data_IF_710097050313
#
_entry.id   IF_710097050313
#
_cell.length_a   1.000
_cell.length_b   1.000
_cell.length_c   1.000
_cell.angle_alpha   90.00
_cell.angle_beta   90.00
_cell.angle_gamma   90.00
#
_symmetry.space_group_name_H-M   'P 1'
#
loop_
_entity.id
_entity.type
_entity.pdbx_description
1 polymer ?
#
# COMPACT_ATOMS: atom_id res chain seq x y z
N UNK A 1 8.76 11.06 10.44
CA UNK A 1 10.47 12.30 9.58
C UNK A 1 10.94 11.26 8.92
N UNK A 2 11.92 11.77 7.95
CA UNK A 2 12.83 11.13 7.28
C UNK A 2 13.97 11.53 7.70
N UNK A 3 14.94 10.53 7.99
CA UNK A 3 16.22 10.88 8.53
C UNK A 3 17.35 10.31 7.52
N UNK A 4 18.20 10.83 7.19
CA UNK A 4 19.22 10.31 6.30
C UNK A 4 20.37 9.92 6.68
N UNK A 5 21.50 9.12 6.64
CA UNK A 5 22.68 8.75 6.98
C UNK A 5 22.34 7.88 7.90
N UNK A 6 23.55 7.43 8.64
CA UNK A 6 23.46 6.99 10.10
C UNK A 6 22.47 7.57 10.95
N UNK A 7 21.54 7.18 11.27
CA UNK A 7 20.92 7.61 12.08
C UNK A 7 20.32 6.37 13.15
N UNK A 8 20.14 6.49 14.51
CA UNK A 8 19.88 5.76 15.77
C UNK A 8 18.33 5.61 15.63
N UNK A 9 17.70 4.93 15.50
CA UNK A 9 16.14 4.86 15.33
C UNK A 9 15.41 3.82 16.84
N UNK A 10 14.09 4.17 16.88
CA UNK A 10 13.37 3.72 18.17
C UNK A 10 12.95 2.29 17.89
N UNK A 11 13.01 1.80 16.61
CA UNK A 11 12.55 0.86 16.39
C UNK A 11 13.29 -0.19 15.04
N UNK A 12 14.39 0.33 14.96
CA UNK A 12 15.16 -0.67 13.65
C UNK A 12 16.34 -0.03 14.38
N UNK A 13 17.11 -1.33 14.14
CA UNK A 13 18.68 -1.07 13.59
C UNK A 13 19.25 -0.16 12.30
N UNK A 14 20.25 0.95 12.57
CA UNK A 14 20.01 2.35 11.76
C UNK A 14 20.56 1.64 10.45
N UNK A 15 20.33 2.11 9.00
CA UNK A 15 20.63 1.71 8.03
C UNK A 15 21.42 2.67 7.49
N UNK A 16 22.44 1.98 6.49
CA UNK A 16 23.19 3.73 5.59
C UNK A 16 23.10 4.64 4.70
N UNK A 17 21.35 3.66 4.37
CA UNK A 17 20.50 4.67 3.04
C UNK A 17 19.56 5.56 3.64
N UNK A 18 19.41 5.95 5.21
CA UNK A 18 18.40 7.09 6.15
C UNK A 18 17.10 5.72 6.12
N UNK A 19 16.12 6.64 6.21
CA UNK A 19 14.71 6.03 7.11
C UNK A 19 13.81 7.12 6.73
N UNK A 20 12.63 6.57 6.71
CA UNK A 20 11.27 7.07 6.86
C UNK A 20 10.56 6.52 8.25
N UNK A 21 10.52 7.24 9.41
CA UNK A 21 9.15 6.96 9.97
C UNK A 21 8.09 7.26 10.15
N UNK A 22 7.18 6.66 10.00
CA UNK A 22 5.87 6.63 10.18
C UNK A 22 5.06 6.71 11.13
N UNK A 23 4.35 7.76 12.00
CA UNK A 23 3.64 7.28 13.37
C UNK A 23 2.40 6.86 12.77
N UNK A 24 1.70 5.36 13.45
CA UNK A 24 0.54 5.28 13.00
C UNK A 24 -0.41 4.73 14.08
N UNK A 25 -0.09 6.04 15.28
CA UNK A 25 -1.03 6.07 16.31
C UNK A 25 -2.01 6.60 16.17
N UNK A 26 -3.34 6.44 16.38
CA UNK A 26 -4.54 7.05 16.26
C UNK A 26 -4.69 8.39 16.83
N UNK A 27 -4.35 8.34 17.95
CA UNK A 27 -4.21 9.92 18.63
C UNK A 27 -3.01 10.72 17.88
N UNK A 28 -2.28 10.52 17.25
CA UNK A 28 -1.42 11.69 16.20
C UNK A 28 -2.29 12.13 14.82
N UNK A 29 -3.61 11.89 14.80
CA UNK A 29 -4.15 12.57 13.88
C UNK A 29 -5.39 13.14 14.29
N UNK A 30 -4.99 14.29 13.51
CA UNK A 30 -6.27 15.25 14.19
C UNK A 30 -7.91 14.46 13.56
N UNK A 31 -9.05 15.12 14.79
CA UNK A 31 -10.03 14.41 14.47
C UNK A 31 -10.54 15.49 13.09
N UNK A 32 -11.85 14.66 12.50
CA UNK A 32 -12.33 15.12 11.51
C UNK A 32 -12.18 14.13 10.35
N UNK A 33 -13.31 14.32 9.52
CA UNK A 33 -13.10 13.80 8.01
C UNK A 33 -12.92 14.24 6.96
N UNK A 34 -12.08 13.75 6.30
CA UNK A 34 -11.17 13.99 5.14
C UNK A 34 -11.12 12.99 3.77
N UNK A 35 -11.86 13.68 2.93
CA UNK A 35 -12.04 12.66 1.85
C UNK A 35 -10.97 13.46 0.76
N UNK A 36 -11.01 12.62 -0.43
CA UNK A 36 -9.98 13.33 -1.70
C UNK A 36 -10.92 12.06 -3.19
N UNK A 37 -10.53 12.65 -4.07
CA UNK A 37 -10.92 11.66 -5.68
C UNK A 37 -10.02 12.64 -6.41
N UNK A 38 -9.24 11.57 -7.00
CA UNK A 38 -8.44 12.55 -8.01
C UNK A 38 -8.54 11.36 -9.55
N UNK A 39 -8.71 12.13 -10.32
CA UNK A 39 -7.82 11.78 -11.61
C UNK A 39 -6.51 11.81 -12.54
N UNK A 40 -6.14 11.14 -12.43
CA UNK A 40 -4.71 11.00 -12.98
C UNK A 40 -4.38 10.11 -14.35
N UNK A 41 -3.76 10.76 -15.35
CA UNK A 41 -3.33 9.52 -16.42
C UNK A 41 -1.94 8.70 -16.53
N UNK A 42 -1.98 7.77 -15.23
CA UNK A 42 -1.25 6.71 -14.88
C UNK A 42 -1.32 5.84 -15.09
N UNK A 43 -0.81 4.62 -14.15
CA UNK A 43 -1.00 3.24 -14.15
C UNK A 43 -2.72 3.12 -13.32
N UNK A 44 -3.49 4.08 -12.48
CA UNK A 44 -4.58 4.02 -12.53
C UNK A 44 -5.02 5.23 -12.89
N UNK A 45 -6.61 5.48 -13.35
CA UNK A 45 -7.09 6.35 -14.03
C UNK A 45 -7.97 7.32 -12.69
N UNK A 46 -8.82 6.31 -11.81
CA UNK A 46 -9.52 7.13 -10.77
C UNK A 46 -9.10 6.92 -9.42
N UNK A 47 -9.02 7.58 -8.09
CA UNK A 47 -8.44 7.21 -6.99
C UNK A 47 -9.51 8.39 -6.04
N UNK A 48 -9.84 7.15 -5.29
CA UNK A 48 -10.66 8.16 -4.25
C UNK A 48 -10.24 7.91 -2.65
N UNK A 49 -10.22 8.25 -1.53
CA UNK A 49 -9.83 8.37 -0.34
C UNK A 49 -10.86 8.76 0.63
N UNK A 50 -10.79 7.85 1.92
CA UNK A 50 -11.61 8.73 2.58
C UNK A 50 -11.18 8.58 4.14
N UNK A 51 -10.99 9.03 4.85
CA UNK A 51 -10.50 9.09 6.14
C UNK A 51 -11.39 9.75 7.22
N UNK A 52 -11.67 9.01 8.45
CA UNK A 52 -12.04 9.50 9.46
C UNK A 52 -11.02 9.29 11.04
N UNK A 53 -11.18 10.22 11.70
CA UNK A 53 -10.71 10.29 13.02
C UNK A 53 -11.14 10.72 14.39
N UNK A 54 -11.21 10.03 15.21
CA UNK A 54 -11.91 10.65 16.24
C UNK A 54 -11.27 11.56 17.08
N UNK A 55 -9.77 11.57 16.72
CA UNK A 55 -9.23 12.61 17.51
C UNK A 55 -8.46 11.65 19.39
N UNK A 56 -7.85 11.98 20.02
CA UNK A 56 -8.06 11.45 21.40
C UNK A 56 -9.02 11.93 22.14
N UNK A 57 -10.08 10.93 22.41
CA UNK A 57 -10.94 11.33 23.47
C UNK A 57 -11.15 11.41 24.60
N UNK A 58 -11.69 12.31 25.11
CA UNK A 58 -11.94 12.69 26.98
C UNK A 58 -11.66 10.98 27.89
N UNK A 59 -12.48 9.59 26.47
CA UNK A 59 -12.49 8.53 27.75
C UNK A 59 -11.16 7.59 27.07
N UNK A 60 -10.14 8.36 26.74
CA UNK A 60 -8.82 7.82 26.37
C UNK A 60 -8.87 6.93 25.29
N UNK A 61 -10.05 7.10 24.31
CA UNK A 61 -9.52 6.40 23.13
C UNK A 61 -9.67 7.48 21.91
N UNK A 62 -8.95 6.69 20.60
CA UNK A 62 -8.68 7.15 19.83
C UNK A 62 -8.90 6.25 18.70
N UNK A 63 -9.24 6.42 17.83
CA UNK A 63 -9.83 5.49 16.57
C UNK A 63 -9.48 6.57 14.91
N UNK A 64 -8.84 6.06 14.34
CA UNK A 64 -8.50 6.49 12.90
C UNK A 64 -8.94 4.98 11.89
N UNK A 65 -10.23 5.57 11.01
CA UNK A 65 -10.27 4.40 9.75
C UNK A 65 -9.90 5.60 8.35
N UNK A 66 -9.79 4.79 7.39
CA UNK A 66 -9.22 5.08 6.13
C UNK A 66 -9.26 3.73 5.13
N UNK A 67 -9.99 4.55 4.21
CA UNK A 67 -9.96 3.62 3.12
C UNK A 67 -9.70 4.17 1.83
N UNK A 68 -9.62 3.68 0.61
CA UNK A 68 -8.81 3.85 -0.96
C UNK A 68 -9.07 2.81 -1.76
N UNK A 69 -9.63 3.63 -2.35
CA UNK A 69 -9.57 2.77 -4.06
C UNK A 69 -9.01 3.48 -5.45
N UNK A 70 -8.36 2.57 -6.22
CA UNK A 70 -7.52 3.15 -7.29
C UNK A 70 -7.76 2.18 -8.42
N UNK A 71 -8.65 2.72 -9.72
CA UNK A 71 -9.29 2.08 -10.68
C UNK A 71 -8.95 2.53 -11.89
N UNK A 72 -8.45 1.54 -12.73
CA UNK A 72 -8.71 1.80 -14.11
C UNK A 72 -8.69 0.46 -14.83
N UNK A 73 -9.95 0.52 -15.48
CA UNK A 73 -10.63 -0.65 -16.58
C UNK A 73 -8.70 -0.84 -17.61
N UNK A 74 -8.23 -0.04 -18.07
CA UNK A 74 -7.60 0.45 -19.20
C UNK A 74 -5.93 1.45 -18.85
N UNK A 75 -5.18 1.37 -18.62
CA UNK A 75 -4.17 2.52 -18.02
C UNK A 75 -3.44 3.39 -18.93
N UNK A 76 -2.95 3.68 -19.65
CA UNK A 76 -1.89 5.00 -20.50
C UNK A 76 -1.19 3.31 -21.44
N UNK A 77 -0.91 2.54 -20.63
CA UNK A 77 -0.70 1.66 -21.67
C UNK A 77 -1.58 0.56 -21.86
N UNK A 78 -1.88 0.37 -23.06
CA UNK A 78 -2.57 -0.53 -23.86
C UNK A 78 -2.03 -1.92 -22.89
N UNK A 79 -3.77 -2.50 -22.73
CA UNK A 79 -3.96 -3.89 -21.98
C UNK A 79 -3.38 -3.83 -20.81
N UNK A 80 -2.88 -2.90 -20.11
CA UNK A 80 -2.74 -2.32 -18.32
C UNK A 80 -4.01 -2.15 -18.53
N UNK A 81 -4.55 -2.74 -16.77
CA UNK A 81 -5.59 -2.61 -15.67
C UNK A 81 -4.86 -2.35 -14.87
N UNK A 82 -5.69 -1.81 -13.64
CA UNK A 82 -5.72 -1.40 -12.35
C UNK A 82 -6.51 -1.35 -11.54
N UNK A 83 -6.54 -2.55 -10.21
CA UNK A 83 -7.53 -2.47 -9.24
C UNK A 83 -7.08 -2.65 -8.26
N UNK A 84 -7.34 -1.64 -7.40
CA UNK A 84 -6.72 -1.73 -6.25
C UNK A 84 -7.64 -1.15 -4.64
N UNK A 85 -8.24 -1.46 -3.72
CA UNK A 85 -8.51 -1.05 -2.85
C UNK A 85 -7.85 -1.22 -1.24
N UNK A 86 -7.31 -0.04 -0.72
CA UNK A 86 -6.76 -0.25 0.73
C UNK A 86 -7.75 -0.04 2.16
N UNK A 87 -7.34 -0.47 3.09
CA UNK A 87 -8.21 0.13 4.00
C UNK A 87 -6.26 0.12 5.37
N UNK A 88 -6.88 0.92 6.12
CA UNK A 88 -6.25 1.51 7.42
C UNK A 88 -7.14 1.70 8.62
N UNK A 89 -6.61 0.84 9.96
CA UNK A 89 -7.43 0.70 10.98
C UNK A 89 -6.51 1.21 11.81
N UNK A 90 -6.84 2.34 13.22
CA UNK A 90 -5.96 2.29 14.12
C UNK A 90 -7.04 2.23 15.36
N UNK A 91 -6.78 1.80 16.55
CA UNK A 91 -7.55 2.07 17.65
C UNK A 91 -6.01 1.93 18.32
N UNK A 92 -6.37 3.12 19.54
CA UNK A 92 -5.40 3.29 21.16
C UNK A 92 -6.86 3.55 21.78
N UNK A 93 -5.95 2.99 22.86
CA UNK A 93 -6.53 3.31 24.34
C UNK A 93 -5.71 3.73 25.40
N UNK A 94 -5.28 4.99 25.69
CA UNK A 94 -5.20 5.78 26.72
C UNK A 94 -5.28 4.80 28.32
N UNK A 95 -4.68 3.91 28.58
CA UNK A 95 -5.51 3.02 29.94
C UNK A 95 -5.64 3.90 31.34
N UNK A 96 -3.96 4.70 31.49
CA UNK A 96 -3.92 5.97 32.13
C UNK A 96 -2.82 7.19 31.80
N UNK A 97 -1.89 7.70 33.13
CA UNK A 97 -0.94 8.52 32.52
C UNK A 97 0.23 7.71 32.19
N UNK A 98 0.77 6.25 32.22
CA UNK A 98 1.84 5.70 32.35
C UNK A 98 1.70 4.37 31.07
N UNK A 99 0.69 4.06 30.67
CA UNK A 99 0.17 3.02 30.20
C UNK A 99 -0.79 3.29 28.68
N UNK A 100 -0.23 2.98 27.91
CA UNK A 100 -1.32 3.21 26.22
C UNK A 100 -1.30 2.14 25.82
N UNK A 101 -1.83 1.47 24.60
CA UNK A 101 -2.16 0.55 24.07
C UNK A 101 -2.88 0.96 22.78
N UNK A 102 -2.05 0.71 21.51
CA UNK A 102 -2.69 0.42 20.27
C UNK A 102 -2.43 -0.58 19.48
N UNK A 103 -3.52 -0.80 18.69
CA UNK A 103 -3.73 -1.97 17.51
C UNK A 103 -3.59 -0.65 16.17
N UNK A 104 -2.71 -1.14 15.02
CA UNK A 104 -3.10 -1.01 14.09
C UNK A 104 -3.18 -1.76 12.93
N UNK A 105 -3.48 -1.78 11.91
CA UNK A 105 -4.00 -2.76 10.78
C UNK A 105 -3.87 -2.19 9.07
N UNK A 106 -3.14 -2.61 8.35
CA UNK A 106 -3.12 -2.41 7.38
C UNK A 106 -3.27 -3.02 5.97
N UNK A 107 -3.83 -2.87 4.93
CA UNK A 107 -3.65 -3.62 3.74
C UNK A 107 -4.13 -3.20 2.44
N UNK A 108 -3.69 -3.34 1.11
CA UNK A 108 -3.63 -3.16 0.28
C UNK A 108 -4.04 -3.94 -1.02
N UNK A 109 -5.30 -4.63 -0.98
CA UNK A 109 -4.94 -6.19 -2.45
C UNK A 109 -5.31 -5.05 -3.51
N UNK A 110 -4.89 -5.64 -4.34
CA UNK A 110 -4.03 -4.91 -5.70
C UNK A 110 -4.19 -6.41 -6.46
N UNK A 111 -4.88 -6.09 -7.71
CA UNK A 111 -4.95 -6.81 -9.05
C UNK A 111 -4.60 -5.75 -10.59
N UNK A 112 -3.50 -6.08 -11.02
CA UNK A 112 -3.05 -5.13 -11.60
C UNK A 112 -2.49 -6.31 -13.24
N UNK A 113 -2.65 -5.47 -14.37
CA UNK A 113 -2.19 -5.99 -16.11
C UNK A 113 -0.31 -5.59 -15.71
N UNK A 114 0.46 -6.17 -16.24
CA UNK A 114 1.78 -5.80 -16.11
C UNK A 114 2.54 -5.21 -17.64
N UNK A 115 3.13 -4.84 -17.71
CA UNK A 115 3.61 -4.11 -18.93
C UNK A 115 5.39 -4.49 -18.68
N UNK A 116 5.74 -5.23 -19.65
CA UNK A 116 6.89 -5.48 -19.91
C UNK A 116 7.65 -4.24 -20.70
N UNK A 117 9.11 -4.61 -20.12
CA UNK A 117 10.35 -3.83 -20.67
C UNK A 117 10.23 -4.29 -22.44
N UNK A 118 10.22 -3.33 -23.54
CA UNK A 118 10.39 -4.06 -24.76
C UNK A 118 11.96 -3.28 -25.30
N UNK A 119 12.13 -3.98 -26.84
CA UNK A 119 13.32 -3.62 -27.39
C UNK A 119 12.80 -3.20 -27.90
N UNK A 120 13.55 -1.68 -28.17
CA UNK A 120 13.32 -0.22 -29.12
C UNK A 120 13.33 -0.60 -30.64
N UNK A 121 13.38 -1.38 -30.98
CA UNK A 121 12.62 -2.43 -32.52
C UNK A 121 11.42 -2.76 -32.29
N UNK A 122 10.72 -2.92 -31.64
CA UNK A 122 9.61 -2.76 -31.21
C UNK A 122 8.92 -1.98 -31.18
N UNK A 123 9.29 -0.78 -30.55
CA UNK A 123 8.58 0.47 -30.50
C UNK A 123 8.67 1.09 -32.10
N UNK A 124 10.06 1.20 -33.14
CA UNK A 124 10.22 1.09 -34.22
C UNK A 124 8.88 1.23 -35.59
N UNK A 125 8.79 -0.70 -34.76
CA UNK A 125 8.42 -1.22 -35.66
C UNK A 125 6.85 -1.13 -35.73
N UNK A 126 6.25 -0.94 -34.04
CA UNK A 126 4.89 -0.67 -34.16
C UNK A 126 4.95 1.21 -34.78
N UNK A 127 5.45 1.95 -34.85
CA UNK A 127 5.24 3.35 -33.98
C UNK A 127 4.81 3.86 -33.08
N UNK A 128 4.64 2.87 -31.74
CA UNK A 128 4.13 3.18 -30.76
C UNK A 128 4.92 3.04 -29.42
N UNK A 129 5.15 4.55 -28.59
CA UNK A 129 6.49 4.17 -27.63
C UNK A 129 5.53 3.39 -26.36
N UNK A 130 3.96 3.05 -26.46
CA UNK A 130 3.35 2.72 -25.25
C UNK A 130 2.92 1.21 -25.35
N UNK A 131 4.21 0.42 -26.59
CA UNK A 131 3.86 -0.77 -27.32
C UNK A 131 3.73 -1.79 -25.74
N UNK A 132 2.97 -2.69 -25.62
CA UNK A 132 2.89 -3.30 -24.68
C UNK A 132 2.97 -5.10 -25.17
N UNK A 133 3.66 -5.83 -25.33
CA UNK A 133 3.86 -7.16 -25.68
C UNK A 133 3.12 -7.94 -24.69
N UNK A 134 2.72 -8.01 -23.27
CA UNK A 134 1.60 -8.59 -22.99
C UNK A 134 0.24 -9.14 -23.05
N UNK A 135 -0.86 -7.90 -23.48
CA UNK A 135 -1.50 -8.02 -23.99
C UNK A 135 -2.15 -8.65 -25.52
N UNK A 136 -3.62 -9.10 -25.72
CA UNK A 136 -4.02 -10.01 -27.20
C UNK A 136 -5.79 -9.90 -26.75
N UNK A 137 -6.14 -10.31 -28.07
CA UNK A 137 -6.95 -10.91 -28.01
C UNK A 137 -7.64 -11.97 -27.92
N UNK A 138 -8.36 -12.56 -27.25
CA UNK A 138 -8.63 -13.89 -26.84
C UNK A 138 -10.41 -14.11 -27.08
N UNK A 139 -10.86 -14.39 -28.13
CA UNK A 139 -12.15 -15.24 -28.03
C UNK A 139 -13.26 -13.40 -28.04
N UNK A 140 -12.83 -12.68 -29.05
CA UNK A 140 -13.25 -11.00 -28.60
C UNK A 140 -12.84 -10.54 -27.54
N UNK A 141 -12.23 -11.02 -26.70
CA UNK A 141 -11.96 -10.06 -25.42
C UNK A 141 -10.06 -9.44 -25.31
N UNK A 142 -10.06 -8.40 -24.45
CA UNK A 142 -8.78 -7.62 -24.63
C UNK A 142 -8.34 -8.60 -23.21
N UNK A 143 -6.77 -9.31 -23.40
CA UNK A 143 -6.23 -9.87 -22.46
C UNK A 143 -5.08 -9.40 -22.20
N UNK A 144 -4.48 -9.60 -20.98
CA UNK A 144 -2.88 -9.41 -20.47
C UNK A 144 -2.82 -10.68 -20.10
N UNK A 145 -1.65 -11.43 -20.47
CA UNK A 145 -1.21 -12.30 -20.21
C UNK A 145 -0.15 -12.42 -18.63
N UNK A 146 0.05 -11.46 -18.87
CA UNK A 146 0.65 -10.74 -17.01
C UNK A 146 0.34 -10.62 -15.80
N UNK A 147 -1.17 -10.69 -15.58
CA UNK A 147 -1.36 -10.33 -14.14
C UNK A 147 -0.40 -10.40 -12.84
N UNK A 148 -0.74 -9.69 -12.02
CA UNK A 148 -0.26 -10.16 -10.52
C UNK A 148 -1.19 -9.49 -9.85
N UNK A 149 -1.48 -10.07 -9.16
CA UNK A 149 -2.47 -9.91 -7.61
C UNK A 149 -1.54 -10.01 -6.32
N UNK A 150 -2.00 -9.22 -5.23
CA UNK A 150 -1.21 -8.96 -4.25
C UNK A 150 -1.84 -8.20 -3.08
N UNK A 151 -1.70 -8.63 -2.15
CA UNK A 151 -2.08 -8.80 -0.81
C UNK A 151 -1.26 -8.40 0.42
N UNK A 152 -0.48 -7.60 0.86
CA UNK A 152 0.36 -8.18 2.57
C UNK A 152 -0.59 -7.31 3.49
N UNK A 153 -1.34 -7.91 4.19
CA UNK A 153 -1.83 -7.43 5.22
C UNK A 153 -0.77 -7.39 6.28
N UNK A 154 -1.05 -6.23 7.29
CA UNK A 154 0.00 -6.09 8.30
C UNK A 154 -0.81 -5.88 9.51
N UNK A 155 -0.59 -6.28 10.81
CA UNK A 155 -1.05 -5.80 12.17
C UNK A 155 -0.27 -5.71 13.37
N UNK A 156 -0.47 -4.36 13.88
CA UNK A 156 0.81 -3.64 14.87
C UNK A 156 -0.09 -3.96 16.05
N UNK A 157 0.57 -4.43 17.12
CA UNK A 157 0.26 -4.24 18.68
C UNK A 157 1.41 -3.53 19.17
N UNK A 158 1.10 -2.08 20.04
CA UNK A 158 2.20 -1.27 20.56
C UNK A 158 1.61 -1.38 22.00
N UNK A 159 2.28 -1.66 23.03
CA UNK A 159 2.68 -1.04 24.57
C UNK A 159 3.30 0.17 24.62
N UNK A 160 2.79 1.14 25.08
CA UNK A 160 3.89 2.35 25.63
C UNK A 160 3.31 2.10 27.24
N UNK A 161 4.63 2.07 27.96
CA UNK A 161 4.84 1.97 29.43
C UNK A 161 5.73 3.42 29.48
N UNK A 162 5.46 4.57 30.69
CA UNK A 162 5.84 5.61 30.98
C UNK A 162 5.86 5.39 32.63
N UNK A 163 6.57 4.63 33.19
CA UNK A 163 6.98 4.84 34.53
C UNK A 163 7.12 6.06 35.15
N UNK A 164 7.87 6.64 34.95
CA UNK A 164 8.44 8.54 34.79
C UNK A 164 8.55 9.13 34.17
N UNK A 165 8.97 10.24 34.53
CA UNK A 165 8.96 11.34 33.38
C UNK A 165 10.14 11.01 32.30
N UNK A 166 11.40 10.33 32.76
CA UNK A 166 12.67 10.11 32.65
C UNK A 166 12.97 8.93 31.33
N UNK A 167 11.66 7.78 31.53
CA UNK A 167 11.54 6.77 30.97
C UNK A 167 10.39 6.32 30.21
N UNK A 168 10.69 5.62 28.96
CA UNK A 168 9.75 5.38 28.03
C UNK A 168 10.25 4.05 27.92
N UNK A 169 9.45 3.04 27.78
CA UNK A 169 9.46 1.18 27.56
C UNK A 169 8.46 1.69 25.89
N UNK A 170 8.75 1.21 24.97
CA UNK A 170 7.84 0.94 23.84
C UNK A 170 8.30 -0.07 23.09
N UNK A 171 6.84 -1.46 23.64
CA UNK A 171 7.23 -2.40 23.31
C UNK A 171 6.49 -2.86 21.86
N UNK A 172 6.63 -3.51 20.65
CA UNK A 172 5.92 -3.61 19.69
C UNK A 172 5.73 -4.96 19.18
N UNK A 173 4.76 -5.28 18.50
CA UNK A 173 4.71 -6.66 17.86
C UNK A 173 3.62 -7.07 16.86
N UNK A 174 3.96 -7.14 15.34
CA UNK A 174 3.98 -6.95 14.26
C UNK A 174 3.92 -8.16 13.51
N UNK A 175 2.73 -8.99 13.10
CA UNK A 175 2.30 -9.38 12.18
C UNK A 175 2.10 -9.38 10.46
N UNK A 176 2.84 -9.67 9.42
CA UNK A 176 2.81 -9.40 8.47
C UNK A 176 2.58 -10.91 7.51
N UNK A 177 1.88 -11.02 6.44
CA UNK A 177 1.58 -12.46 5.35
C UNK A 177 1.53 -11.39 4.03
N UNK A 178 2.28 -12.00 3.31
CA UNK A 178 2.53 -11.56 2.34
C UNK A 178 1.77 -13.24 1.12
N UNK A 179 0.78 -11.91 0.30
CA UNK A 179 0.14 -13.39 -0.82
C UNK A 179 0.30 -12.72 -2.03
N UNK A 180 0.99 -13.41 -3.12
CA UNK A 180 1.57 -12.81 -4.12
C UNK A 180 0.87 -13.99 -5.23
N UNK A 181 0.59 -13.81 -6.22
CA UNK A 181 0.19 -14.32 -7.68
C UNK A 181 0.84 -13.89 -8.61
N UNK A 182 1.51 -14.33 -9.77
CA UNK A 182 1.00 -13.80 -11.19
C UNK A 182 1.09 -14.78 -12.29
N UNK A 183 0.41 -14.58 -13.15
CA UNK A 183 0.78 -15.17 -14.30
C UNK A 183 1.18 -15.32 -15.64
N UNK A 184 1.73 -16.13 -16.03
CA UNK A 184 2.39 -15.92 -17.57
C UNK A 184 1.98 -16.73 -18.69
N UNK A 185 1.84 -16.58 -19.65
CA UNK A 185 1.43 -17.47 -20.89
C UNK A 185 2.63 -18.70 -20.95
N UNK A 186 2.61 -19.56 -20.59
CA UNK A 186 3.27 -21.32 -21.18
C UNK A 186 3.67 -21.96 -22.38
N UNK A 187 3.99 -21.34 -22.54
CA UNK A 187 4.82 -21.69 -24.22
C UNK A 187 5.69 -23.12 -24.54
N UNK A 188 5.42 -24.11 -23.33
CA UNK A 188 6.11 -25.26 -23.09
C UNK A 188 5.32 -25.94 -23.91
N UNK A 189 5.89 -26.85 -25.10
CA UNK A 189 5.22 -27.93 -25.62
C UNK A 189 3.69 -27.45 -26.11
N UNK A 190 3.88 -25.75 -26.48
CA UNK A 190 2.14 -25.49 -27.45
C UNK A 190 2.81 -25.63 -29.16
N UNK A 191 2.16 -26.52 -29.66
CA UNK A 191 1.88 -26.18 -30.88
C UNK A 191 1.97 -25.01 -32.09
N UNK A 192 1.09 -24.41 -31.08
CA UNK A 192 0.44 -23.15 -31.64
C UNK A 192 0.51 -22.06 -30.87
N UNK A 193 1.28 -20.67 -30.80
CA UNK A 193 1.17 -19.56 -29.66
C UNK A 193 -0.20 -18.83 -29.78
#
# INVERSE_FOLDING_TARGET
AIGMGLETRSYALGEVGGANNISTFAKDYASGFRGSVAYTNSNYRWRGMATYSTGLMPNGWAVTLSAIGRYAGEGVIPGSFYKSWGYFLAVQKEINAQHSIALTTFGAPTRRASNSATFEECYRLTGNNLYNSNWGWQGGKKRNAREVEAFDPTVILNWLWKPNTGTTLNTGVAFHKSFYASSAINWYNSADP
#
